data_IF_877751897213
#
_entry.id   IF_877751897213
#
_cell.length_a   1.000
_cell.length_b   1.000
_cell.length_c   1.000
_cell.angle_alpha   90.00
_cell.angle_beta   90.00
_cell.angle_gamma   90.00
#
_symmetry.space_group_name_H-M   'P 1'
#
loop_
_entity.id
_entity.type
_entity.pdbx_description
1 polymer ?
#
# COMPACT_ATOMS: atom_id res chain seq x y z
N UNK A 1 -2.43 -2.74 -11.80
CA UNK A 1 -3.20 -2.90 -11.39
C UNK A 1 -3.43 -3.60 -10.92
N UNK A 2 -3.46 -3.52 -10.88
CA UNK A 2 -3.92 -4.31 -11.16
C UNK A 2 -4.93 -5.06 -11.02
N UNK A 3 -4.65 -5.62 -10.78
CA UNK A 3 -6.05 -6.22 -10.73
C UNK A 3 -7.20 -6.57 -9.54
N UNK A 4 -6.29 -5.97 -8.75
CA UNK A 4 -7.50 -5.66 -7.59
C UNK A 4 -8.23 -4.73 -7.69
N UNK A 5 -8.09 -3.93 -8.58
CA UNK A 5 -8.76 -2.86 -9.14
C UNK A 5 -10.00 -3.69 -9.67
N UNK A 6 -9.44 -4.62 -10.19
CA UNK A 6 -10.35 -4.51 -11.68
C UNK A 6 -11.16 -5.70 -11.33
N UNK A 7 -11.68 -6.44 -11.95
CA UNK A 7 -12.52 -7.30 -12.63
C UNK A 7 -13.19 -7.87 -10.96
N UNK A 8 -13.43 -7.46 -10.27
CA UNK A 8 -14.61 -8.45 -9.56
C UNK A 8 -15.72 -8.22 -10.00
N UNK A 9 -16.38 -9.24 -10.03
CA UNK A 9 -17.63 -9.79 -10.06
C UNK A 9 -18.65 -8.60 -9.51
N UNK A 10 -19.70 -8.50 -9.99
CA UNK A 10 -20.68 -7.18 -9.63
C UNK A 10 -21.00 -7.72 -8.15
N UNK A 11 -21.63 -8.46 -7.99
CA UNK A 11 -21.81 -9.33 -6.77
C UNK A 11 -21.04 -9.12 -5.25
N UNK A 12 -19.36 -9.63 -5.70
CA UNK A 12 -18.93 -9.87 -4.78
C UNK A 12 -18.22 -8.50 -4.52
N UNK A 13 -18.17 -7.72 -5.62
CA UNK A 13 -17.44 -6.24 -5.32
C UNK A 13 -18.77 -5.49 -4.74
N UNK A 14 -20.17 -5.59 -4.65
CA UNK A 14 -20.95 -5.03 -4.50
C UNK A 14 -21.11 -5.45 -2.51
N UNK A 15 -20.69 -6.90 -2.15
CA UNK A 15 -20.79 -6.67 -0.86
C UNK A 15 -19.63 -6.23 0.20
N UNK A 16 -18.43 -6.49 -0.71
CA UNK A 16 -17.17 -6.17 -0.06
C UNK A 16 -16.72 -4.34 -0.18
N UNK A 17 -18.13 -3.85 -1.46
CA UNK A 17 -17.51 -2.69 -1.44
C UNK A 17 -18.33 -1.73 -0.40
N UNK A 18 -19.44 -2.59 -0.19
CA UNK A 18 -20.47 -1.88 0.95
C UNK A 18 -20.02 -1.72 2.45
N UNK A 19 -19.09 -3.10 2.63
CA UNK A 19 -18.27 -2.94 3.74
C UNK A 19 -17.15 -1.98 3.68
N UNK A 20 -16.70 -2.13 3.52
CA UNK A 20 -15.66 -1.41 3.16
C UNK A 20 -15.91 0.02 3.42
N UNK A 21 -16.53 0.20 2.51
CA UNK A 21 -17.01 1.78 2.25
C UNK A 21 -17.57 2.32 4.06
N UNK A 22 -18.69 1.76 4.31
CA UNK A 22 -19.26 1.57 5.69
C UNK A 22 -17.84 2.02 6.84
N UNK A 23 -17.33 1.22 6.43
CA UNK A 23 -16.06 0.96 7.27
C UNK A 23 -14.82 2.37 7.45
N UNK A 24 -14.98 2.91 5.95
CA UNK A 24 -14.31 3.91 5.68
C UNK A 24 -14.67 5.32 6.40
N UNK A 25 -16.30 5.30 6.67
CA UNK A 25 -17.26 6.30 6.69
C UNK A 25 -16.99 6.70 7.94
N UNK A 26 -16.62 5.47 8.94
CA UNK A 26 -16.98 5.39 10.75
C UNK A 26 -15.99 6.66 11.04
N UNK A 27 -16.63 6.87 12.22
CA UNK A 27 -15.24 7.80 13.13
C UNK A 27 -14.27 6.89 13.55
N UNK A 28 -14.22 5.57 13.87
CA UNK A 28 -12.71 5.09 13.82
C UNK A 28 -12.22 4.82 13.17
N UNK A 29 -12.44 4.88 11.65
CA UNK A 29 -11.75 5.07 10.58
C UNK A 29 -10.73 6.09 10.87
N UNK A 30 -11.92 7.69 10.87
CA UNK A 30 -10.46 8.57 10.55
C UNK A 30 -9.73 8.97 11.33
N UNK A 31 -10.14 8.71 13.38
CA UNK A 31 -9.51 8.66 14.21
C UNK A 31 -7.76 7.83 14.05
N UNK A 32 -8.04 6.57 13.04
CA UNK A 32 -6.99 6.14 12.83
C UNK A 32 -6.10 6.40 12.04
N UNK A 33 -6.75 6.64 11.28
CA UNK A 33 -6.22 7.27 9.61
C UNK A 33 -5.45 8.70 10.55
N UNK A 34 -6.11 9.37 11.22
CA UNK A 34 -5.04 10.58 11.65
C UNK A 34 -4.12 10.09 13.10
N UNK A 35 -4.04 9.04 14.15
CA UNK A 35 -3.15 8.23 14.83
C UNK A 35 -2.04 8.09 13.37
N UNK A 36 -2.67 6.78 12.66
CA UNK A 36 -1.37 6.73 11.67
C UNK A 36 -0.39 7.88 11.03
N UNK A 37 -1.30 8.99 10.84
CA UNK A 37 -0.46 9.94 9.71
C UNK A 37 0.57 11.17 11.05
N UNK A 38 -0.23 10.61 12.18
CA UNK A 38 0.98 11.66 13.59
C UNK A 38 1.89 10.83 14.24
N UNK A 39 1.75 9.56 13.98
CA UNK A 39 2.92 8.66 14.77
C UNK A 39 3.78 7.95 13.62
N UNK A 40 3.35 7.93 12.60
CA UNK A 40 4.38 7.49 11.23
C UNK A 40 5.09 8.47 10.53
N UNK A 41 4.41 9.52 9.73
CA UNK A 41 4.78 10.82 9.52
C UNK A 41 4.80 10.27 8.07
N UNK A 42 5.89 9.02 7.75
CA UNK A 42 6.57 9.37 6.18
C UNK A 42 6.18 7.60 5.77
N UNK A 43 6.37 7.90 4.72
CA UNK A 43 6.31 7.02 4.02
C UNK A 43 7.74 6.05 4.16
N UNK A 44 7.20 4.43 4.51
CA UNK A 44 8.61 3.78 4.88
C UNK A 44 9.40 3.24 3.79
N UNK A 45 8.65 2.99 2.09
CA UNK A 45 9.39 3.36 1.09
C UNK A 45 10.34 4.16 0.47
N UNK A 46 9.52 5.29 0.64
CA UNK A 46 10.40 6.55 -0.43
C UNK A 46 11.08 7.66 0.86
N UNK A 47 10.55 7.43 2.36
CA UNK A 47 10.55 8.15 3.04
C UNK A 47 10.34 9.76 2.91
N UNK A 48 9.76 9.60 2.40
CA UNK A 48 8.69 11.04 1.85
C UNK A 48 7.46 11.61 2.62
N UNK A 49 7.45 12.21 3.13
CA UNK A 49 6.40 12.86 4.19
C UNK A 49 4.72 11.94 3.45
N UNK A 50 3.78 11.66 4.71
CA UNK A 50 2.77 11.28 3.97
C UNK A 50 1.83 12.29 3.59
N UNK A 51 1.36 11.89 2.32
CA UNK A 51 0.25 12.96 1.38
C UNK A 51 -1.11 13.24 2.06
N UNK A 52 -1.76 14.34 1.88
CA UNK A 52 -2.94 14.28 2.26
C UNK A 52 -3.79 13.18 1.94
N UNK A 53 -3.70 12.61 0.53
CA UNK A 53 -4.52 11.73 0.20
C UNK A 53 -3.81 9.80 0.45
N UNK A 54 -2.91 10.19 1.60
CA UNK A 54 -2.31 8.66 1.72
C UNK A 54 -3.30 7.20 1.86
N UNK A 55 -2.70 6.51 2.11
CA UNK A 55 -3.34 4.96 2.24
C UNK A 55 -3.23 4.67 3.43
N UNK A 56 -4.31 3.97 4.18
CA UNK A 56 -4.16 3.43 5.35
C UNK A 56 -4.18 1.90 4.82
N UNK A 57 -3.03 1.12 4.64
CA UNK A 57 -3.03 -0.18 4.41
C UNK A 57 -3.12 -1.05 5.62
N UNK A 58 -3.75 -2.17 5.03
CA UNK A 58 -3.95 -3.05 6.44
C UNK A 58 -2.73 -4.33 5.70
N UNK A 59 -2.43 -4.22 6.57
CA UNK A 59 -1.24 -5.38 6.54
C UNK A 59 -1.77 -6.69 6.40
N UNK A 60 -2.55 -6.99 7.09
CA UNK A 60 -3.89 -8.58 7.50
C UNK A 60 -4.55 -8.54 5.76
N UNK A 61 -4.16 -8.74 4.89
CA UNK A 61 -4.80 -8.42 3.69
C UNK A 61 -6.35 -9.11 3.10
N UNK A 62 -6.38 -9.76 4.80
CA UNK A 62 -7.68 -10.68 4.23
C UNK A 62 -9.05 -9.55 4.41
N UNK A 63 -9.70 -9.78 3.21
CA UNK A 63 -11.34 -9.03 3.03
C UNK A 63 -11.75 -9.13 4.49
N UNK A 64 -11.90 -10.23 4.95
CA UNK A 64 -13.05 -10.60 5.90
C UNK A 64 -12.32 -9.46 7.12
N UNK A 65 -11.40 -9.23 7.32
CA UNK A 65 -11.08 -8.39 8.65
C UNK A 65 -10.91 -6.87 8.19
N UNK A 66 -11.63 -6.08 8.22
CA UNK A 66 -11.63 -4.77 7.27
C UNK A 66 -12.33 -4.34 8.91
N UNK A 67 -12.72 -4.34 9.27
CA UNK A 67 -13.30 -4.26 10.27
C UNK A 67 -12.41 -3.99 11.92
N UNK A 68 -11.39 -4.57 11.72
CA UNK A 68 -10.33 -4.71 12.53
C UNK A 68 -9.29 -3.70 12.36
N UNK A 69 -9.84 -2.72 13.12
CA UNK A 69 -9.37 -1.28 13.32
C UNK A 69 -8.20 -1.17 14.30
N UNK A 70 -7.42 -2.21 14.36
CA UNK A 70 -5.98 -1.87 15.41
C UNK A 70 -4.83 -1.24 14.40
N UNK A 71 -4.48 -0.60 15.19
CA UNK A 71 -3.52 0.17 14.99
C UNK A 71 -2.12 -0.18 14.62
N UNK A 72 -1.95 -1.05 15.18
CA UNK A 72 -0.88 -2.13 14.68
C UNK A 72 -0.74 -2.88 13.17
N UNK A 73 -1.98 -3.05 13.05
CA UNK A 73 -2.18 -3.59 11.94
C UNK A 73 -1.66 -2.85 10.58
N UNK A 74 -1.98 -1.64 10.17
CA UNK A 74 -1.67 -0.58 9.41
C UNK A 74 -0.55 0.07 9.56
N UNK A 75 -0.36 0.38 8.04
CA UNK A 75 0.98 1.50 7.88
C UNK A 75 0.48 2.41 6.88
N UNK A 76 0.60 3.26 7.18
CA UNK A 76 0.37 4.54 5.76
C UNK A 76 1.21 4.62 4.76
N UNK A 77 1.12 4.74 3.74
CA UNK A 77 1.20 4.65 2.38
C UNK A 77 1.28 5.51 1.37
N UNK A 78 2.11 6.33 0.94
CA UNK A 78 1.32 7.23 -0.22
C UNK A 78 0.94 6.41 -1.61
N UNK A 79 0.11 6.80 -2.21
CA UNK A 79 -0.35 6.13 -3.54
C UNK A 79 0.25 5.08 -3.74
N UNK A 80 1.64 5.44 -4.70
CA UNK A 80 2.38 4.80 -4.94
C UNK A 80 2.66 3.86 -4.64
N UNK A 81 3.34 4.35 -3.49
CA UNK A 81 4.24 2.94 -2.54
C UNK A 81 3.09 2.22 -2.02
N UNK A 82 1.85 2.20 -2.23
CA UNK A 82 0.96 1.48 -2.04
C UNK A 82 0.49 0.39 -3.20
N UNK A 83 0.53 0.82 -4.23
CA UNK A 83 0.90 -0.13 -5.34
C UNK A 83 1.68 -0.72 -5.46
N UNK A 84 3.11 -0.35 -5.26
CA UNK A 84 4.23 -1.05 -4.93
C UNK A 84 3.79 -2.39 -3.99
N UNK A 85 3.43 -2.29 -3.19
CA UNK A 85 3.38 -3.27 -2.16
C UNK A 85 2.32 -4.04 -2.41
N UNK A 86 1.29 -3.34 -2.89
CA UNK A 86 0.01 -4.54 -3.78
C UNK A 86 0.67 -5.22 -4.73
N UNK A 87 1.69 -4.76 -5.92
CA UNK A 87 1.97 -5.42 -6.34
C UNK A 87 2.98 -6.84 -6.21
N UNK A 88 4.11 -6.20 -5.29
CA UNK A 88 4.51 -7.50 -4.81
C UNK A 88 4.08 -8.37 -4.00
N UNK A 89 2.96 -7.92 -3.20
CA UNK A 89 2.39 -8.96 -2.23
C UNK A 89 1.68 -10.08 -3.34
N UNK A 90 1.11 -9.78 -4.90
CA UNK A 90 0.59 -10.76 -4.86
C UNK A 90 0.73 -11.13 -5.99
N UNK A 91 2.44 -10.92 -6.07
CA UNK A 91 3.49 -12.00 -7.16
C UNK A 91 3.24 -13.62 -6.13
N UNK A 92 3.27 -14.29 -7.05
CA UNK A 92 4.06 -16.09 -6.40
C UNK A 92 4.93 -15.75 -5.93
N UNK A 93 5.98 -15.59 -6.35
CA UNK A 93 7.47 -15.02 -5.42
C UNK A 93 7.81 -13.84 -5.37
N UNK A 94 7.32 -13.16 -4.52
CA UNK A 94 7.64 -11.79 -4.38
C UNK A 94 9.32 -11.37 -4.23
N UNK A 95 9.76 -12.61 -3.21
CA UNK A 95 11.34 -12.08 -3.09
C UNK A 95 12.25 -12.50 -4.09
N UNK A 96 12.09 -13.50 -5.03
CA UNK A 96 12.61 -13.08 -6.10
C UNK A 96 12.60 -11.56 -7.43
N UNK A 97 11.31 -11.83 -7.26
CA UNK A 97 10.60 -10.21 -7.79
C UNK A 97 12.20 -8.80 -7.19
N UNK A 98 11.72 -9.22 -5.98
CA UNK A 98 12.76 -8.19 -5.16
C UNK A 98 14.29 -8.53 -5.44
N UNK A 99 14.59 -9.37 -5.57
CA UNK A 99 15.95 -10.31 -5.98
C UNK A 99 16.30 -9.06 -7.19
N UNK A 100 14.98 -9.66 -8.26
CA UNK A 100 15.52 -8.96 -9.72
C UNK A 100 15.62 -7.64 -9.81
N UNK A 101 14.36 -6.76 -9.22
CA UNK A 101 14.20 -5.24 -8.93
C UNK A 101 15.53 -4.72 -8.50
N UNK A 102 16.09 -5.40 -7.56
CA UNK A 102 17.07 -4.95 -7.06
C UNK A 102 19.17 -4.93 -8.44
N UNK A 103 18.86 -6.00 -8.62
CA UNK A 103 19.69 -6.01 -9.75
C UNK A 103 19.50 -5.29 -11.14
N UNK A 104 18.20 -4.62 -11.21
CA UNK A 104 18.26 -3.79 -12.70
C UNK A 104 18.50 -2.85 -12.18
N UNK A 105 18.25 -2.13 -11.18
CA UNK A 105 18.30 -1.00 -10.61
C UNK A 105 19.85 -0.58 -10.22
N UNK A 106 20.90 -1.67 -9.75
CA UNK A 106 22.33 -1.58 -9.86
C UNK A 106 22.88 -1.33 -11.32
N UNK A 107 21.85 -2.22 -12.01
CA UNK A 107 22.64 -2.07 -13.60
C UNK A 107 22.07 -0.38 -14.15
N UNK A 108 20.87 -0.03 -13.74
CA UNK A 108 20.74 1.72 -14.17
C UNK A 108 21.68 2.25 -13.79
N UNK A 109 21.76 1.92 -12.36
CA UNK A 109 22.91 3.34 -11.65
C UNK A 109 24.10 2.77 -12.33
N UNK A 110 24.81 1.47 -12.92
CA UNK A 110 26.24 1.91 -13.28
C UNK A 110 25.88 2.40 -14.53
N UNK A 111 24.86 1.89 -15.40
CA UNK A 111 24.91 2.81 -16.71
C UNK A 111 24.85 4.23 -16.81
N UNK A 112 24.12 4.86 -15.65
CA UNK A 112 23.85 5.85 -15.83
C UNK A 112 24.59 6.93 -14.48
N UNK A 113 25.92 5.99 -14.42
CA UNK A 113 26.81 6.60 -13.70
C UNK A 113 26.69 7.38 -12.25
N UNK A 114 25.81 6.91 -11.26
CA UNK A 114 25.07 6.84 -10.43
C UNK A 114 23.96 7.93 -10.61
N UNK A 115 23.49 8.65 -11.62
CA UNK A 115 22.41 9.59 -12.02
C UNK A 115 21.21 9.22 -11.42
N UNK A 116 20.65 7.69 -10.71
CA UNK A 116 20.01 7.51 -10.65
C UNK A 116 19.25 7.83 -8.94
N UNK A 117 20.46 8.05 -8.00
CA UNK A 117 20.68 8.45 -6.99
C UNK A 117 20.91 9.95 -7.07
N UNK A 118 20.51 10.75 -7.97
CA UNK A 118 20.95 11.52 -8.08
C UNK A 118 19.46 12.71 -7.96
N UNK A 119 18.37 11.40 -8.46
CA UNK A 119 17.03 12.13 -8.58
C UNK A 119 16.25 11.91 -7.28
#
# INVERSE_FOLDING_TARGET
>A
MSRYVINLPAASTTEHAKKKNLVRQSHEWKELREEVKKSQRTDPLTNSRLTKDFNCHHMDMNPDNYSDLNRDKFVGLNKLSHTVIHFFAEMKDWRAGVAKLTELLERMEELSDGNIKAR
#
